data_IF_931240659694
#
_entry.id   IF_931240659694
#
_cell.length_a   1.000
_cell.length_b   1.000
_cell.length_c   1.000
_cell.angle_alpha   90.00
_cell.angle_beta   90.00
_cell.angle_gamma   90.00
#
_symmetry.space_group_name_H-M   'P 1'
#
loop_
_entity.id
_entity.type
_entity.pdbx_description
1 polymer ?
#
# COMPACT_ATOMS: atom_id res chain seq x y z
N UNK A 1 -75.36 7.54 0.33
CA UNK A 1 -76.33 7.54 -0.85
C UNK A 1 -74.58 8.37 -1.49
N UNK A 2 -74.49 7.45 -2.60
CA UNK A 2 -74.58 7.89 -4.12
C UNK A 2 -72.87 8.22 -4.18
N UNK A 3 -72.37 6.88 -4.91
CA UNK A 3 -71.71 6.89 -6.00
C UNK A 3 -70.88 7.55 -6.91
N UNK A 4 -69.94 6.75 -6.96
CA UNK A 4 -69.67 6.28 -8.13
C UNK A 4 -69.18 6.52 -9.97
N UNK A 5 -68.14 6.60 -9.93
CA UNK A 5 -67.52 7.39 -11.34
C UNK A 5 -66.43 6.62 -11.87
N UNK A 6 -66.51 5.68 -12.73
CA UNK A 6 -65.38 4.51 -13.47
C UNK A 6 -65.32 5.38 -15.01
N UNK A 7 -64.12 5.20 -15.22
CA UNK A 7 -64.05 5.08 -17.07
C UNK A 7 -62.55 4.84 -17.29
N UNK A 8 -62.60 3.76 -18.23
CA UNK A 8 -61.93 3.13 -18.76
C UNK A 8 -61.57 3.76 -20.22
N UNK A 9 -60.40 3.03 -20.44
CA UNK A 9 -59.75 2.93 -21.66
C UNK A 9 -59.88 3.64 -23.11
N UNK A 10 -59.47 3.45 -24.25
CA UNK A 10 -58.22 2.40 -24.87
C UNK A 10 -56.97 3.10 -25.35
N UNK A 11 -56.12 2.59 -25.87
CA UNK A 11 -55.52 1.73 -27.44
C UNK A 11 -55.22 3.09 -28.26
N UNK A 12 -53.63 2.59 -28.85
CA UNK A 12 -53.26 3.58 -29.70
C UNK A 12 -51.57 2.86 -30.00
N UNK A 13 -51.97 1.65 -30.60
CA UNK A 13 -50.28 0.95 -30.91
C UNK A 13 -50.51 1.47 -32.85
N UNK A 14 -49.29 1.88 -32.92
CA UNK A 14 -48.65 2.58 -34.30
C UNK A 14 -47.57 1.38 -34.47
N UNK A 15 -47.47 0.76 -35.35
CA UNK A 15 -46.50 -0.68 -36.04
C UNK A 15 -45.85 0.73 -36.81
N UNK A 16 -44.52 1.05 -37.23
CA UNK A 16 -44.18 1.28 -38.88
C UNK A 16 -43.32 -0.29 -39.04
N UNK A 17 -43.48 -0.40 -40.34
CA UNK A 17 -42.32 -1.15 -40.68
C UNK A 17 -41.81 -0.54 -42.19
N UNK A 18 -40.76 -0.66 -42.68
CA UNK A 18 -39.99 -0.30 -43.92
C UNK A 18 -38.52 -0.39 -43.00
N UNK A 19 -37.93 -0.19 -44.28
CA UNK A 19 -37.66 -1.52 -45.25
C UNK A 19 -35.85 -1.54 -45.45
N UNK A 20 -35.31 -2.26 -45.89
CA UNK A 20 -34.27 -2.78 -46.20
C UNK A 20 -33.50 -2.08 -47.13
N UNK A 21 -32.30 -1.82 -47.56
CA UNK A 21 -31.85 -1.36 -48.56
C UNK A 21 -30.08 -1.49 -48.15
N UNK A 22 -29.28 -2.35 -48.57
CA UNK A 22 -28.66 -3.08 -49.60
C UNK A 22 -27.63 -2.33 -50.76
N UNK A 23 -26.45 -2.64 -50.63
CA UNK A 23 -25.19 -2.52 -51.81
C UNK A 23 -24.12 -2.44 -50.68
N UNK A 24 -23.18 -4.00 -51.46
CA UNK A 24 -22.63 -4.00 -52.38
C UNK A 24 -20.85 -3.86 -51.70
N UNK A 25 -20.66 -4.93 -52.17
CA UNK A 25 -18.99 -5.66 -52.03
C UNK A 25 -18.25 -5.10 -53.40
N UNK A 26 -16.93 -4.67 -52.29
CA UNK A 26 -16.03 -4.51 -53.70
C UNK A 26 -14.87 -4.96 -53.01
N UNK A 27 -14.27 -6.01 -53.43
CA UNK A 27 -12.99 -6.79 -53.27
C UNK A 27 -12.14 -6.06 -53.83
N UNK A 28 -10.92 -5.37 -53.11
CA UNK A 28 -9.17 -5.11 -53.70
C UNK A 28 -8.23 -5.96 -53.71
N UNK A 29 -7.87 -6.76 -54.46
CA UNK A 29 -7.15 -7.54 -54.48
C UNK A 29 -5.71 -7.00 -53.87
N UNK A 30 -4.70 -7.42 -53.09
CA UNK A 30 -2.97 -6.84 -52.95
C UNK A 30 -2.25 -7.85 -53.67
N UNK A 31 -1.24 -6.74 -54.60
CA UNK A 31 -0.64 -7.59 -55.27
C UNK A 31 0.76 -7.34 -53.97
N UNK A 32 1.33 -8.61 -53.68
CA UNK A 32 2.35 -8.72 -53.61
C UNK A 32 3.52 -8.46 -53.95
N UNK A 33 4.39 -7.66 -53.39
CA UNK A 33 6.01 -7.13 -53.72
C UNK A 33 7.24 -7.26 -52.41
N UNK A 34 8.09 -8.21 -53.24
CA UNK A 34 9.39 -8.90 -51.95
C UNK A 34 10.15 -7.63 -52.80
N UNK A 35 11.05 -7.12 -52.33
CA UNK A 35 12.85 -6.91 -52.57
C UNK A 35 13.87 -7.93 -52.15
N UNK A 36 14.33 -7.92 -53.24
CA UNK A 36 15.01 -9.12 -53.56
C UNK A 36 16.81 -8.79 -52.60
N UNK A 37 17.56 -9.13 -52.23
CA UNK A 37 18.68 -9.47 -51.55
C UNK A 37 19.68 -8.48 -53.04
N UNK A 38 20.69 -7.53 -52.13
CA UNK A 38 21.97 -7.00 -52.75
C UNK A 38 23.09 -7.38 -52.16
N UNK A 39 23.81 -8.14 -52.36
CA UNK A 39 25.16 -8.30 -52.23
C UNK A 39 26.06 -7.71 -52.31
N UNK A 40 27.45 -7.29 -51.73
CA UNK A 40 28.52 -6.77 -51.87
C UNK A 40 29.11 -5.42 -51.43
N UNK A 41 29.97 -5.72 -50.15
CA UNK A 41 31.13 -4.79 -50.11
C UNK A 41 31.81 -5.35 -48.97
N UNK A 42 33.25 -6.00 -49.10
CA UNK A 42 34.14 -6.44 -48.11
C UNK A 42 34.80 -5.43 -47.76
N UNK A 43 35.08 -4.57 -46.06
CA UNK A 43 35.65 -3.48 -45.59
C UNK A 43 36.58 -4.53 -44.69
N UNK A 44 38.13 -4.05 -44.84
CA UNK A 44 38.82 -4.93 -44.18
C UNK A 44 39.04 -3.75 -43.05
N UNK A 45 38.47 -4.37 -41.59
CA UNK A 45 38.55 -3.71 -40.12
C UNK A 45 40.09 -4.10 -39.55
N UNK A 46 40.87 -3.03 -39.51
CA UNK A 46 42.13 -3.38 -38.98
C UNK A 46 41.82 -3.54 -37.30
N UNK A 47 42.81 -4.77 -36.65
CA UNK A 47 42.97 -5.17 -35.43
C UNK A 47 43.75 -3.84 -34.62
N UNK A 48 43.14 -3.46 -33.64
CA UNK A 48 43.48 -2.63 -32.99
C UNK A 48 43.82 -3.07 -31.12
N UNK A 49 45.50 -3.52 -31.34
CA UNK A 49 45.69 -4.23 -30.06
C UNK A 49 45.22 -3.47 -28.48
N UNK A 50 44.62 -4.21 -28.17
CA UNK A 50 44.58 -3.67 -26.57
C UNK A 50 45.46 -3.79 -26.21
N UNK A 51 46.27 -3.21 -25.44
CA UNK A 51 47.66 -3.59 -24.05
C UNK A 51 46.82 -3.43 -23.29
N UNK A 52 46.93 -4.89 -22.26
CA UNK A 52 46.26 -5.16 -21.15
C UNK A 52 47.25 -3.93 -20.14
N UNK A 53 46.59 -3.46 -19.17
CA UNK A 53 47.09 -2.59 -18.04
C UNK A 53 47.29 -3.97 -16.94
N UNK A 54 48.67 -3.94 -16.10
CA UNK A 54 48.90 -4.54 -14.75
C UNK A 54 48.11 -4.18 -14.01
N UNK A 55 47.04 -5.30 -13.19
CA UNK A 55 46.53 -5.02 -11.83
C UNK A 55 47.71 -5.12 -10.98
N UNK A 56 47.31 -4.47 -9.95
CA UNK A 56 48.38 -4.11 -8.70
C UNK A 56 47.61 -5.54 -7.91
N UNK A 57 48.43 -5.94 -6.95
CA UNK A 57 48.21 -6.78 -5.84
C UNK A 57 47.89 -6.24 -4.53
N UNK A 58 46.65 -7.10 -4.54
CA UNK A 58 45.80 -6.93 -3.35
C UNK A 58 46.48 -6.63 -1.89
N UNK A 59 46.46 -6.15 -0.50
CA UNK A 59 47.19 -6.81 0.66
C UNK A 59 46.30 -7.67 1.24
N UNK A 60 47.30 -8.10 2.14
CA UNK A 60 46.98 -9.51 2.86
C UNK A 60 45.95 -9.19 3.77
N UNK A 61 45.10 -9.94 4.10
CA UNK A 61 44.00 -9.48 5.35
C UNK A 61 44.90 -9.89 6.53
N UNK A 62 44.68 -9.54 7.70
CA UNK A 62 44.89 -10.16 9.03
C UNK A 62 44.44 -11.16 9.52
N UNK A 63 45.13 -11.75 10.00
CA UNK A 63 44.86 -13.29 10.98
C UNK A 63 43.95 -12.82 11.75
N UNK A 64 42.79 -13.41 11.86
CA UNK A 64 41.89 -13.22 13.16
C UNK A 64 42.90 -14.13 14.29
N UNK A 65 42.82 -13.67 16.15
CA UNK A 65 43.57 -14.38 16.91
C UNK A 65 42.69 -15.59 17.05
N UNK A 66 43.02 -16.53 17.29
CA UNK A 66 42.25 -17.51 18.12
C UNK A 66 42.12 -17.28 19.61
N UNK A 67 41.12 -16.91 20.04
CA UNK A 67 40.56 -16.82 21.52
C UNK A 67 40.91 -19.12 21.94
N UNK A 68 41.75 -18.62 23.58
CA UNK A 68 42.16 -20.19 23.89
C UNK A 68 40.53 -20.88 24.37
N UNK A 69 40.33 -21.85 24.41
CA UNK A 69 39.03 -23.01 25.34
C UNK A 69 39.37 -22.64 26.90
N UNK A 70 38.79 -22.30 27.56
CA UNK A 70 38.79 -22.67 29.10
C UNK A 70 38.20 -23.85 29.37
N UNK A 71 39.27 -24.48 30.07
CA UNK A 71 38.75 -26.18 30.38
C UNK A 71 37.40 -26.06 31.45
N UNK A 72 36.55 -26.76 31.71
CA UNK A 72 35.80 -27.44 32.04
C UNK A 72 35.84 -27.95 33.57
N UNK A 73 35.54 -26.78 34.67
CA UNK A 73 35.74 -27.42 35.92
C UNK A 73 34.26 -28.42 36.32
N UNK A 74 35.16 -29.94 37.29
CA UNK A 74 33.68 -30.51 37.35
C UNK A 74 32.75 -30.15 38.45
N UNK A 75 31.34 -30.53 38.18
CA UNK A 75 30.62 -30.59 39.23
C UNK A 75 30.60 -31.23 40.42
N UNK A 76 30.42 -30.29 41.10
CA UNK A 76 30.44 -30.55 42.70
C UNK A 76 29.21 -30.69 43.24
N UNK A 77 28.51 -31.86 43.61
CA UNK A 77 27.02 -32.24 43.93
C UNK A 77 27.21 -31.50 45.45
N UNK A 78 25.88 -30.51 45.25
CA UNK A 78 25.71 -30.11 46.57
C UNK A 78 24.40 -31.31 47.61
N UNK A 79 24.20 -31.00 49.00
CA UNK A 79 23.46 -32.07 49.76
C UNK A 79 21.85 -31.24 49.60
N UNK A 80 21.23 -32.70 49.53
CA UNK A 80 19.92 -32.28 49.27
C UNK A 80 18.99 -32.13 51.12
N UNK A 81 18.94 -30.73 50.71
CA UNK A 81 17.76 -29.68 52.01
C UNK A 81 16.47 -29.90 52.36
N UNK A 82 16.01 -30.23 53.40
CA UNK A 82 14.70 -31.13 53.40
C UNK A 82 13.28 -29.97 52.96
N UNK A 83 11.95 -30.02 52.46
CA UNK A 83 11.17 -29.72 52.00
C UNK A 83 10.21 -29.16 53.28
N UNK A 84 9.98 -28.03 53.75
CA UNK A 84 9.52 -27.28 54.78
C UNK A 84 7.58 -27.42 54.35
N UNK A 85 6.81 -27.83 55.00
CA UNK A 85 5.36 -28.04 54.88
C UNK A 85 4.88 -26.30 54.95
N UNK A 86 3.89 -25.62 53.65
CA UNK A 86 3.48 -24.39 53.64
C UNK A 86 2.51 -24.09 55.05
N UNK A 87 2.92 -22.65 55.23
CA UNK A 87 2.71 -22.45 56.52
C UNK A 87 1.29 -21.41 55.96
N UNK A 88 0.19 -21.02 56.55
CA UNK A 88 -0.35 -19.91 56.07
C UNK A 88 0.13 -18.75 55.68
N UNK A 89 0.31 -17.75 54.65
CA UNK A 89 1.18 -16.56 55.05
C UNK A 89 -0.24 -15.72 54.50
N UNK A 90 -0.57 -14.42 55.46
CA UNK A 90 -1.72 -13.94 55.69
C UNK A 90 -1.99 -12.95 54.31
N UNK A 91 -2.84 -12.67 54.02
CA UNK A 91 -3.64 -11.67 53.30
C UNK A 91 -3.11 -10.58 52.86
N UNK A 92 -2.19 -10.13 53.82
CA UNK A 92 -1.70 -8.80 53.65
C UNK A 92 -0.53 -8.46 52.43
N UNK A 93 -0.19 -9.68 52.27
CA UNK A 93 1.21 -9.48 50.94
C UNK A 93 0.32 -9.19 49.75
N UNK A 94 -0.68 -9.78 49.47
CA UNK A 94 -1.42 -9.54 48.25
C UNK A 94 -2.27 -7.94 48.46
N UNK A 95 -2.47 -7.56 49.66
CA UNK A 95 -2.56 -6.19 49.37
C UNK A 95 -1.76 -5.19 49.07
N UNK A 96 -0.69 -5.00 49.19
CA UNK A 96 0.80 -4.60 48.89
C UNK A 96 1.20 -4.82 47.76
N UNK A 97 0.72 -6.01 47.25
CA UNK A 97 1.36 -5.98 45.81
C UNK A 97 0.45 -5.31 44.89
N UNK A 98 -0.84 -5.28 45.24
CA UNK A 98 -1.49 -4.54 44.51
C UNK A 98 -1.65 -3.09 44.61
N UNK A 99 -1.14 -2.71 45.62
CA UNK A 99 -0.97 -0.81 45.86
C UNK A 99 0.52 -0.46 45.66
N UNK A 100 1.00 -1.53 45.27
CA UNK A 100 2.11 -1.38 44.30
C UNK A 100 2.28 -1.45 42.86
N UNK A 101 1.26 -2.33 42.19
CA UNK A 101 0.82 -2.09 40.82
C UNK A 101 0.10 -0.78 40.42
N UNK A 102 -0.78 -0.76 41.10
CA UNK A 102 -1.59 0.37 41.06
C UNK A 102 -0.75 2.05 40.96
N UNK A 103 0.26 2.26 41.84
CA UNK A 103 1.03 3.12 42.18
C UNK A 103 2.22 3.16 41.00
N UNK A 104 2.39 2.39 40.40
CA UNK A 104 3.71 2.34 39.11
C UNK A 104 2.31 2.38 38.02
N UNK A 105 1.27 2.08 37.71
CA UNK A 105 0.52 2.70 36.78
C UNK A 105 0.09 3.30 36.45
N UNK A 106 0.22 4.21 37.60
CA UNK A 106 -0.40 5.90 37.81
C UNK A 106 1.17 6.45 37.90
N UNK A 107 2.13 6.00 38.21
CA UNK A 107 3.21 7.31 37.87
C UNK A 107 4.20 6.92 36.07
N UNK A 108 3.73 5.55 35.30
CA UNK A 108 3.45 5.77 33.81
C UNK A 108 2.63 6.41 33.31
N UNK A 109 1.42 6.44 33.42
CA UNK A 109 0.31 7.41 33.33
C UNK A 109 0.39 9.07 33.19
N UNK A 110 1.55 9.59 34.44
CA UNK A 110 1.93 10.60 34.85
C UNK A 110 3.39 11.20 33.92
N UNK A 111 4.15 10.13 33.67
CA UNK A 111 5.15 10.40 32.43
C UNK A 111 4.73 10.31 31.02
N UNK A 112 3.51 9.88 31.02
CA UNK A 112 3.01 9.90 29.47
C UNK A 112 2.43 10.87 29.09
N UNK A 113 1.78 11.31 30.68
CA UNK A 113 1.07 12.64 30.39
C UNK A 113 2.24 14.23 30.18
N UNK A 114 2.87 13.82 31.58
CA UNK A 114 3.99 15.34 31.08
C UNK A 114 4.86 14.66 29.41
N UNK A 115 5.05 13.84 29.15
CA UNK A 115 5.94 13.80 27.61
C UNK A 115 5.10 14.25 26.39
N UNK A 116 4.10 14.23 26.62
CA UNK A 116 2.34 14.65 25.90
C UNK A 116 2.57 15.90 25.80
N UNK A 117 2.65 17.00 27.17
CA UNK A 117 2.32 18.02 27.48
C UNK A 117 3.46 19.00 27.11
N UNK A 118 4.80 18.43 26.87
CA UNK A 118 6.21 18.62 26.33
C UNK A 118 6.29 18.88 25.18
N UNK A 119 5.86 17.60 23.88
CA UNK A 119 5.41 17.71 22.87
C UNK A 119 4.79 19.03 22.30
N UNK A 120 3.46 19.42 22.61
CA UNK A 120 3.37 20.31 22.61
C UNK A 120 3.02 21.72 22.89
N UNK A 121 4.56 22.03 23.30
CA UNK A 121 4.86 23.64 23.28
C UNK A 121 6.46 23.59 22.66
N UNK A 122 6.85 22.44 21.46
CA UNK A 122 8.04 22.97 21.18
C UNK A 122 7.21 23.92 19.74
N UNK A 123 7.95 24.37 19.35
CA UNK A 123 7.64 26.35 18.64
C UNK A 123 7.43 25.39 17.02
N UNK A 124 6.26 25.56 16.47
CA UNK A 124 5.66 25.00 14.98
C UNK A 124 6.74 25.35 14.20
N UNK A 125 7.62 25.07 13.65
CA UNK A 125 8.75 24.93 12.29
C UNK A 125 7.53 24.97 11.66
N UNK A 126 7.45 26.38 11.01
CA UNK A 126 6.56 26.32 9.78
C UNK A 126 7.03 25.08 8.61
N UNK A 127 5.90 24.38 8.50
CA UNK A 127 6.19 23.43 7.46
C UNK A 127 6.54 23.71 5.77
N UNK A 128 7.73 23.40 5.34
CA UNK A 128 7.74 23.92 4.47
C UNK A 128 6.86 24.22 3.41
N UNK A 129 6.79 25.29 2.97
CA UNK A 129 5.34 25.35 1.41
C UNK A 129 5.35 24.43 0.80
N UNK A 130 4.00 23.93 0.38
CA UNK A 130 3.87 22.59 0.12
C UNK A 130 4.39 23.10 -1.82
N UNK A 131 5.51 22.36 -1.98
CA UNK A 131 5.97 22.40 -3.62
C UNK A 131 4.67 22.77 -4.33
N UNK A 132 5.15 23.44 -5.33
CA UNK A 132 3.67 23.94 -6.16
C UNK A 132 3.10 22.56 -6.98
N UNK A 133 2.20 22.40 -7.23
CA UNK A 133 1.40 21.40 -8.09
C UNK A 133 2.28 21.08 -9.06
N UNK A 134 2.46 19.79 -9.32
CA UNK A 134 3.40 19.59 -11.15
C UNK A 134 2.32 20.04 -11.79
N UNK A 135 3.07 21.15 -12.65
CA UNK A 135 2.31 21.41 -14.06
C UNK A 135 0.96 20.68 -14.28
N UNK A 136 -0.08 20.66 -14.29
CA UNK A 136 -1.14 19.63 -14.55
C UNK A 136 -1.36 20.07 -16.30
N UNK A 137 -0.87 21.39 -16.82
CA UNK A 137 -1.13 21.80 -18.06
C UNK A 137 -0.16 21.07 -19.12
N UNK A 138 0.80 20.56 -19.07
CA UNK A 138 1.74 20.00 -19.30
C UNK A 138 1.33 18.49 -19.97
N UNK A 139 0.27 17.97 -18.85
CA UNK A 139 -0.06 16.70 -18.94
C UNK A 139 -2.06 16.39 -19.58
N UNK A 140 -2.65 17.79 -19.95
CA UNK A 140 -3.78 17.65 -20.28
C UNK A 140 -3.46 17.36 -22.19
N UNK A 141 -2.57 17.29 -22.70
CA UNK A 141 -2.44 17.70 -24.03
C UNK A 141 -1.99 16.09 -24.54
N UNK A 142 -1.78 15.04 -23.60
CA UNK A 142 -1.27 13.52 -24.18
C UNK A 142 -2.98 12.81 -24.11
N UNK A 143 -2.90 12.01 -24.86
CA UNK A 143 -3.75 10.74 -25.13
C UNK A 143 -3.81 10.42 -23.85
N UNK A 144 -4.84 9.48 -22.89
CA UNK A 144 -5.02 9.26 -22.13
C UNK A 144 -4.90 7.81 -22.52
N UNK A 145 -5.16 7.20 -23.46
CA UNK A 145 -4.67 6.03 -24.02
C UNK A 145 -3.65 4.64 -23.21
N UNK A 146 -2.38 5.40 -22.89
CA UNK A 146 -1.28 5.04 -22.07
C UNK A 146 -1.85 5.00 -20.94
N UNK A 147 -2.48 5.26 -20.08
CA UNK A 147 -2.87 6.08 -18.47
C UNK A 147 -3.59 4.08 -19.00
N UNK A 148 -4.73 3.77 -19.57
CA UNK A 148 -5.39 2.73 -19.70
C UNK A 148 -4.99 1.41 -20.13
N UNK A 149 -3.48 1.64 -20.60
CA UNK A 149 -3.16 0.56 -21.51
C UNK A 149 -2.04 0.27 -19.80
N UNK A 150 -1.83 0.46 -19.19
CA UNK A 150 -1.14 0.12 -17.15
C UNK A 150 -2.50 -0.84 -17.04
N UNK A 151 -3.76 -1.10 -17.57
CA UNK A 151 -4.29 -2.76 -17.24
C UNK A 151 -3.52 -3.52 -17.55
N UNK A 152 -2.99 -3.67 -18.40
CA UNK A 152 -2.27 -5.09 -19.25
C UNK A 152 -0.90 -5.01 -17.66
N UNK A 153 -0.29 -4.04 -17.63
CA UNK A 153 1.19 -3.94 -17.00
C UNK A 153 0.76 -4.66 -15.63
N UNK A 154 -0.78 -3.78 -14.62
CA UNK A 154 -0.70 -4.55 -13.49
C UNK A 154 -1.71 -5.79 -13.87
N UNK A 155 -1.88 -6.20 -15.00
CA UNK A 155 -2.94 -7.69 -15.02
C UNK A 155 -1.58 -8.92 -14.83
N UNK A 156 -0.52 -8.37 -15.75
CA UNK A 156 0.62 -9.12 -15.89
C UNK A 156 1.64 -9.26 -14.43
N UNK A 157 1.95 -8.07 -13.79
CA UNK A 157 3.32 -7.87 -12.85
C UNK A 157 2.47 -8.18 -11.32
N UNK A 158 1.23 -7.48 -11.35
CA UNK A 158 0.54 -8.03 -9.69
C UNK A 158 -0.10 -9.51 -9.84
N UNK A 159 0.62 -10.20 -8.70
CA UNK A 159 0.16 -11.39 -8.85
C UNK A 159 -1.11 -11.75 -7.74
N UNK A 160 -1.83 -10.75 -7.00
CA UNK A 160 -2.30 -11.09 -6.16
C UNK A 160 -3.48 -9.49 -6.39
N UNK A 161 -4.10 -10.69 -7.30
CA UNK A 161 -5.48 -9.20 -8.00
C UNK A 161 -6.38 -10.04 -7.85
N UNK A 162 -7.51 -9.33 -7.72
CA UNK A 162 -9.56 -8.87 -7.47
C UNK A 162 -9.76 -8.78 -8.77
N UNK A 163 -10.63 -9.76 -9.28
CA UNK A 163 -11.66 -9.67 -10.20
C UNK A 163 -12.69 -8.43 -9.50
N UNK A 164 -13.09 -7.69 -9.67
CA UNK A 164 -13.76 -6.74 -9.26
C UNK A 164 -15.06 -6.37 -10.42
N UNK A 165 -16.62 -6.98 -10.07
CA UNK A 165 -17.61 -6.81 -11.09
C UNK A 165 -18.04 -5.72 -11.44
N UNK A 166 -17.83 -4.82 -12.61
CA UNK A 166 -18.38 -3.91 -13.67
C UNK A 166 -19.24 -2.73 -12.73
N UNK A 167 -19.77 -3.59 -12.15
CA UNK A 167 -21.08 -2.54 -11.17
C UNK A 167 -20.53 -2.21 -10.09
N UNK A 168 -19.46 -3.06 -9.33
CA UNK A 168 -18.91 -2.39 -8.03
C UNK A 168 -17.99 -1.55 -8.53
N UNK A 169 -16.98 -1.66 -9.85
CA UNK A 169 -16.14 -0.75 -10.24
C UNK A 169 -16.52 0.49 -10.69
N UNK A 170 -17.69 0.82 -11.15
CA UNK A 170 -18.17 2.19 -10.83
C UNK A 170 -18.73 2.53 -9.78
N UNK A 171 -19.82 1.63 -9.09
CA UNK A 171 -20.04 1.84 -7.36
C UNK A 171 -18.45 2.70 -6.57
N UNK A 172 -17.35 2.10 -6.61
CA UNK A 172 -16.33 2.45 -6.09
C UNK A 172 -15.44 3.77 -6.97
N UNK A 173 -16.12 3.88 -8.24
CA UNK A 173 -15.58 4.93 -8.87
C UNK A 173 -16.45 6.50 -8.31
N UNK A 174 -17.83 6.10 -7.76
CA UNK A 174 -18.56 7.06 -7.95
C UNK A 174 -18.34 7.66 -6.04
N UNK A 175 -17.81 6.69 -5.30
CA UNK A 175 -17.34 6.67 -3.98
C UNK A 175 -16.38 7.68 -3.80
N UNK A 176 -15.22 7.03 -5.11
CA UNK A 176 -14.34 8.23 -5.46
C UNK A 176 -14.42 9.58 -5.34
N UNK A 177 -14.78 9.45 -6.49
CA UNK A 177 -15.48 11.25 -6.85
C UNK A 177 -15.99 11.70 -5.95
N UNK A 178 -16.92 11.24 -5.06
CA UNK A 178 -17.47 11.48 -3.59
C UNK A 178 -16.37 12.41 -2.29
N UNK A 179 -15.95 11.35 -2.44
CA UNK A 179 -15.02 11.77 -1.17
C UNK A 179 -14.21 12.56 -1.26
N UNK A 180 -13.63 12.75 -3.10
CA UNK A 180 -12.86 13.97 -3.54
C UNK A 180 -13.53 15.24 -3.60
N UNK A 181 -14.75 15.17 -4.11
CA UNK A 181 -15.40 16.31 -3.70
C UNK A 181 -15.34 16.94 -1.85
N UNK A 182 -15.61 16.07 -1.83
CA UNK A 182 -15.96 16.59 -0.19
C UNK A 182 -14.22 17.13 0.65
N UNK A 183 -13.73 16.43 -0.30
CA UNK A 183 -11.83 17.11 0.28
C UNK A 183 -11.61 18.14 -0.93
N UNK A 184 -12.53 19.06 -1.55
CA UNK A 184 -12.12 19.79 -2.63
C UNK A 184 -11.45 19.34 -3.47
N UNK A 185 -11.13 18.10 -4.17
CA UNK A 185 -10.65 17.73 -5.39
C UNK A 185 -11.31 17.35 -6.39
N UNK A 186 -12.57 17.53 -6.65
CA UNK A 186 -13.45 16.61 -7.67
C UNK A 186 -12.98 17.27 -8.89
N UNK A 187 -12.49 17.97 -9.28
CA UNK A 187 -12.10 18.33 -10.68
C UNK A 187 -10.88 17.49 -10.97
N UNK A 188 -10.28 16.88 -9.97
CA UNK A 188 -9.37 15.55 -10.12
C UNK A 188 -9.09 15.07 -11.69
N UNK A 189 -7.71 15.02 -12.24
CA UNK A 189 -8.48 14.04 -13.32
C UNK A 189 -6.62 13.71 -14.19
N UNK A 190 -6.82 13.25 -15.16
CA UNK A 190 -5.46 13.17 -15.50
C UNK A 190 -4.11 12.51 -14.77
N UNK A 191 -4.25 11.87 -13.73
CA UNK A 191 -3.89 11.13 -12.62
C UNK A 191 -3.87 9.73 -12.40
N UNK A 192 -3.05 8.85 -12.13
CA UNK A 192 -3.91 7.72 -11.21
C UNK A 192 -4.01 8.43 -9.43
N UNK A 193 -5.28 7.55 -9.22
CA UNK A 193 -5.55 7.65 -8.02
C UNK A 193 -6.02 6.27 -7.28
N UNK A 194 -5.29 6.34 -6.13
CA UNK A 194 -5.42 4.92 -5.22
C UNK A 194 -6.76 4.68 -4.23
N UNK A 195 -7.43 4.12 -4.38
CA UNK A 195 -8.31 4.10 -3.50
C UNK A 195 -8.21 2.80 -2.20
N UNK A 196 -8.54 3.29 -1.35
CA UNK A 196 -8.34 1.76 0.05
C UNK A 196 -9.71 1.65 0.49
N UNK A 197 -10.14 0.36 0.59
CA UNK A 197 -11.40 0.51 1.20
C UNK A 197 -11.19 -0.69 2.57
N UNK A 198 -10.96 0.11 3.85
CA UNK A 198 -10.96 -0.45 4.82
C UNK A 198 -11.73 -1.23 5.88
N UNK A 199 -12.71 -1.41 5.37
CA UNK A 199 -14.37 -2.09 5.48
C UNK A 199 -13.70 -3.46 5.96
N UNK A 200 -14.08 -4.19 7.11
CA UNK A 200 -13.67 -5.56 7.61
C UNK A 200 -13.97 -6.62 6.59
N UNK A 201 -14.94 -6.34 5.72
CA UNK A 201 -16.08 -7.31 4.40
C UNK A 201 -15.00 -6.95 3.22
N UNK A 202 -14.66 -6.53 3.16
CA UNK A 202 -14.00 -5.73 1.56
C UNK A 202 -12.21 -5.88 1.60
N UNK A 203 -11.53 -4.89 2.39
CA UNK A 203 -10.07 -4.92 2.66
C UNK A 203 -9.27 -5.13 1.44
N UNK A 204 -9.49 -3.81 0.53
CA UNK A 204 -9.24 -3.72 -1.15
C UNK A 204 -8.58 -2.49 -1.02
N UNK A 205 -7.28 -2.19 -1.95
CA UNK A 205 -6.74 -1.12 -3.30
C UNK A 205 -7.52 -1.40 -3.93
N UNK A 206 -7.26 0.07 -4.99
CA UNK A 206 -8.19 -0.08 -5.99
C UNK A 206 -7.04 1.04 -6.89
N UNK A 207 -6.83 1.14 -7.97
CA UNK A 207 -6.17 2.53 -8.84
C UNK A 207 -7.08 2.55 -9.83
N UNK A 208 -7.15 3.99 -9.82
CA UNK A 208 -8.54 4.27 -10.71
C UNK A 208 -7.54 5.80 -11.65
N UNK A 209 -8.08 5.74 -12.72
CA UNK A 209 -8.01 6.49 -13.55
C UNK A 209 -8.86 7.70 -14.61
N UNK A 210 -8.90 8.95 -14.55
CA UNK A 210 -10.27 9.06 -15.61
C UNK A 210 -9.42 10.48 -16.66
N UNK A 211 -8.99 10.56 -17.48
CA UNK A 211 -8.69 11.54 -18.66
C UNK A 211 -9.10 13.10 -18.30
N UNK A 212 -10.04 12.96 -18.04
CA UNK A 212 -10.79 14.77 -18.06
C UNK A 212 -11.84 14.47 -17.23
N UNK A 213 -11.88 16.07 -16.02
CA UNK A 213 -13.20 16.37 -14.85
C UNK A 213 -14.12 16.19 -15.48
N UNK A 214 -15.30 15.25 -14.48
CA UNK A 214 -16.39 15.05 -14.78
C UNK A 214 -16.54 13.47 -15.91
N UNK A 215 -15.26 13.24 -16.48
CA UNK A 215 -15.66 11.53 -17.20
C UNK A 215 -16.17 10.42 -15.63
N UNK A 216 -15.92 9.63 -16.22
CA UNK A 216 -16.28 8.40 -14.76
C UNK A 216 -14.85 8.18 -14.71
N UNK A 217 -14.99 7.54 -13.37
CA UNK A 217 -13.67 6.64 -13.12
C UNK A 217 -13.08 5.90 -13.51
N UNK A 218 -11.93 5.15 -14.41
CA UNK A 218 -11.92 3.93 -14.52
C UNK A 218 -11.14 3.09 -14.17
N UNK A 219 -11.23 1.90 -13.15
CA UNK A 219 -10.28 0.92 -12.63
C UNK A 219 -9.03 0.16 -13.73
N UNK A 220 -8.06 0.45 -12.97
CA UNK A 220 -7.02 -0.07 -13.51
C UNK A 220 -6.40 -1.27 -13.22
N UNK A 221 -6.67 -1.42 -11.77
CA UNK A 221 -6.60 -2.92 -10.86
C UNK A 221 -7.06 -2.89 -9.86
N UNK A 222 -7.14 -4.41 -9.06
CA UNK A 222 -7.37 -4.24 -7.38
C UNK A 222 -6.52 -5.56 -6.77
N UNK A 223 -6.63 -5.03 -5.69
CA UNK A 223 -5.68 -6.09 -4.69
C UNK A 223 -6.49 -6.50 -3.45
N UNK A 224 -5.96 -7.74 -2.61
CA UNK A 224 -5.82 -7.50 -1.46
C UNK A 224 -5.10 -6.98 -0.44
N UNK A 225 -5.72 -6.04 0.73
CA UNK A 225 -4.57 -5.48 1.33
C UNK A 225 -5.27 -5.58 3.28
N UNK A 226 -3.94 -5.57 4.38
CA UNK A 226 -4.19 -5.66 5.36
C UNK A 226 -4.88 -3.92 5.73
N UNK A 227 -5.42 -3.62 6.82
CA UNK A 227 -5.65 -2.56 6.91
C UNK A 227 -5.65 -2.73 9.10
N UNK A 228 -5.76 -1.49 9.62
CA UNK A 228 -5.85 -1.77 11.16
C UNK A 228 -6.61 -2.65 11.49
N UNK A 229 -6.37 -3.13 12.86
CA UNK A 229 -7.03 -4.07 13.78
C UNK A 229 -6.98 -3.44 15.31
N UNK A 230 -8.23 -3.45 15.26
CA UNK A 230 -8.85 -2.24 16.51
C UNK A 230 -8.56 -3.51 17.32
N UNK A 231 -8.57 -3.83 18.88
CA UNK A 231 -8.55 -4.72 19.48
C UNK A 231 -7.16 -4.90 20.35
N UNK A 232 -6.10 -4.59 20.15
CA UNK A 232 -5.28 -4.39 20.78
C UNK A 232 -4.25 -3.23 21.01
N UNK A 233 -3.51 -2.97 22.33
CA UNK A 233 -2.82 -1.49 22.34
C UNK A 233 -1.95 -1.13 21.09
N UNK A 234 -2.09 -0.07 20.99
CA UNK A 234 -1.09 0.46 19.65
C UNK A 234 -1.51 -0.18 18.34
N UNK A 235 -2.91 -0.26 18.79
CA UNK A 235 -3.51 -0.62 17.12
C UNK A 235 -4.45 0.52 16.96
N UNK A 236 -4.37 1.35 15.88
CA UNK A 236 -5.29 2.05 15.09
C UNK A 236 -5.79 1.20 14.20
N UNK A 237 -7.10 2.33 14.02
CA UNK A 237 -7.80 1.77 12.61
C UNK A 237 -7.67 2.77 11.83
N UNK A 238 -7.05 2.12 10.64
CA UNK A 238 -6.59 3.14 9.27
C UNK A 238 -7.25 4.36 9.09
N UNK A 239 -6.74 5.44 9.42
CA UNK A 239 -7.21 6.57 9.05
C UNK A 239 -8.21 6.62 7.94
N UNK A 240 -9.60 7.40 7.61
CA UNK A 240 -10.14 7.79 6.39
C UNK A 240 -9.71 9.02 5.76
N UNK A 241 -9.96 9.43 4.47
CA UNK A 241 -9.96 10.59 3.81
C UNK A 241 -9.15 10.61 2.86
N UNK A 242 -8.69 12.00 2.38
CA UNK A 242 -7.99 12.49 1.02
C UNK A 242 -6.21 12.24 1.39
N UNK A 243 -5.36 11.58 1.43
CA UNK A 243 -3.75 11.82 2.02
C UNK A 243 -2.97 12.04 0.94
N UNK A 244 -2.21 12.94 0.74
CA UNK A 244 -0.88 13.03 -0.40
C UNK A 244 0.51 12.29 -0.32
N UNK A 245 0.63 11.88 -1.29
CA UNK A 245 2.31 11.51 -1.19
C UNK A 245 2.95 12.61 -1.70
N UNK A 246 3.76 13.58 -0.34
CA UNK A 246 4.82 14.34 -1.01
C UNK A 246 6.10 13.98 -0.79
N UNK A 247 7.01 14.57 -1.28
CA UNK A 247 8.80 14.56 -0.90
C UNK A 247 8.82 15.37 0.68
N UNK A 248 8.22 15.91 0.99
CA UNK A 248 8.22 16.22 2.41
C UNK A 248 7.92 15.67 3.51
N UNK A 249 6.92 14.04 3.22
CA UNK A 249 7.26 13.16 4.02
C UNK A 249 8.44 12.13 3.35
N UNK A 250 9.36 12.14 3.54
CA UNK A 250 10.09 11.40 2.39
C UNK A 250 10.13 9.72 2.62
N UNK A 251 9.80 9.09 1.64
CA UNK A 251 9.60 7.46 1.96
C UNK A 251 10.88 7.21 2.26
N UNK A 252 10.81 6.05 2.45
CA UNK A 252 11.82 4.74 3.03
C UNK A 252 12.36 3.52 2.24
N UNK A 253 13.34 2.79 2.50
CA UNK A 253 13.29 1.39 1.65
C UNK A 253 13.24 0.46 2.65
N UNK A 254 12.69 -0.56 2.75
CA UNK A 254 13.09 -1.28 3.30
C UNK A 254 13.59 -2.05 4.02
N UNK A 255 14.39 -2.30 5.32
CA UNK A 255 15.97 -3.19 5.03
C UNK A 255 15.94 -4.42 5.25
N UNK A 256 14.66 -5.48 4.94
CA UNK A 256 14.27 -6.66 4.62
C UNK A 256 14.66 -7.47 6.17
N UNK A 257 15.36 -6.80 7.29
CA UNK A 257 15.35 -7.37 8.38
C UNK A 257 14.51 -8.43 8.82
N UNK A 258 14.63 -9.63 9.53
CA UNK A 258 13.89 -10.17 10.77
C UNK A 258 14.16 -10.08 12.10
N UNK A 259 12.67 -9.92 12.53
CA UNK A 259 12.07 -9.17 13.80
C UNK A 259 12.08 -11.05 15.10
N UNK A 260 12.29 -10.82 15.83
CA UNK A 260 12.06 -11.83 17.01
C UNK A 260 11.30 -12.86 16.52
N UNK A 261 10.48 -12.88 16.07
CA UNK A 261 9.81 -13.80 15.27
C UNK A 261 9.73 -14.40 14.01
N UNK A 262 10.64 -13.60 13.67
CA UNK A 262 11.33 -14.22 11.92
C UNK A 262 10.70 -13.97 10.94
N UNK A 263 9.83 -12.55 11.18
CA UNK A 263 8.78 -11.72 10.41
C UNK A 263 9.37 -10.23 9.48
N UNK A 264 9.29 -10.08 8.36
CA UNK A 264 9.95 -9.11 7.87
C UNK A 264 8.58 -7.65 8.05
N UNK A 265 8.49 -7.03 8.67
CA UNK A 265 7.39 -5.75 9.05
C UNK A 265 7.32 -5.05 7.51
N UNK A 266 8.46 -4.41 6.66
CA UNK A 266 7.85 -3.98 5.53
C UNK A 266 8.30 -4.49 4.58
N UNK A 267 8.06 -6.07 4.69
CA UNK A 267 8.50 -7.00 3.08
C UNK A 267 10.09 -6.96 3.55
N UNK A 268 10.36 -7.36 1.70
CA UNK A 268 11.83 -8.05 1.29
C UNK A 268 12.58 -6.65 1.36
N UNK A 269 13.72 -6.74 1.65
CA UNK A 269 14.73 -5.73 1.47
C UNK A 269 13.99 -4.87 -0.20
N UNK A 270 14.57 -3.13 0.23
CA UNK A 270 14.29 -3.00 -0.66
C UNK A 270 12.63 -2.77 -1.34
N UNK A 271 12.08 -3.19 -0.29
CA UNK A 271 11.00 -2.72 -0.52
C UNK A 271 10.36 -1.01 -0.23
N UNK A 272 9.43 -0.28 -0.72
CA UNK A 272 9.34 0.42 -0.61
C UNK A 272 8.43 1.14 0.68
N UNK A 273 8.40 1.89 1.44
CA UNK A 273 7.25 2.47 2.04
C UNK A 273 6.86 3.90 2.02
N UNK A 274 5.62 4.06 1.47
CA UNK A 274 5.28 5.03 1.14
C UNK A 274 4.46 5.75 2.22
N UNK A 275 5.07 6.86 2.52
CA UNK A 275 4.75 7.52 3.88
C UNK A 275 3.80 9.15 3.41
N UNK A 276 2.95 9.06 4.44
CA UNK A 276 1.60 10.14 4.06
C UNK A 276 1.91 11.10 4.97
N UNK A 277 2.66 10.72 6.05
CA UNK A 277 2.59 11.78 6.81
C UNK A 277 2.42 11.33 8.47
N UNK A 278 1.74 12.42 9.08
CA UNK A 278 0.84 11.96 10.46
C UNK A 278 -0.46 12.73 10.10
N UNK A 279 -0.85 11.64 10.75
CA UNK A 279 -2.64 11.53 10.83
C UNK A 279 -3.29 10.97 12.00
N UNK A 280 -4.51 11.54 12.20
CA UNK A 280 -5.17 11.46 13.47
C UNK A 280 -6.06 9.53 13.48
N UNK A 281 -5.22 8.49 13.56
CA UNK A 281 -6.19 7.74 13.80
C UNK A 281 -6.81 7.27 14.74
N UNK A 282 -8.01 6.61 14.53
CA UNK A 282 -8.91 5.92 15.82
C UNK A 282 -7.91 5.08 16.40
N UNK A 283 -8.20 5.09 17.78
CA UNK A 283 -7.67 3.94 18.77
C UNK A 283 -8.36 2.96 18.73
N UNK A 284 -7.70 2.12 18.23
CA UNK A 284 -8.15 0.54 18.34
C UNK A 284 -8.46 -0.30 20.05
N UNK A 285 -7.87 0.58 21.49
CA UNK A 285 -7.86 -0.07 22.10
C UNK A 285 -8.53 1.47 23.17
N UNK A 286 -8.36 0.95 24.56
CA UNK A 286 -8.90 1.37 25.54
C UNK A 286 -10.15 2.34 25.81
N UNK A 287 -10.40 3.37 25.87
CA UNK A 287 -11.46 4.22 25.69
C UNK A 287 -12.01 4.55 24.33
N UNK A 288 -10.91 3.93 23.34
CA UNK A 288 -11.24 4.37 21.71
C UNK A 288 -10.42 6.01 21.61
N UNK A 289 -11.25 7.10 20.96
CA UNK A 289 -11.03 8.39 20.47
C UNK A 289 -9.72 8.10 19.46
N UNK A 290 -9.38 9.20 19.04
CA UNK A 290 -7.91 9.79 17.82
C UNK A 290 -6.89 10.18 18.67
N UNK A 291 -5.47 9.69 18.29
CA UNK A 291 -4.41 9.94 18.07
C UNK A 291 -3.54 10.33 16.96
N UNK A 292 -2.22 11.20 16.98
CA UNK A 292 -1.35 10.81 15.72
C UNK A 292 -0.96 9.60 15.45
N UNK A 293 -1.27 9.20 14.59
CA UNK A 293 0.16 8.16 14.21
C UNK A 293 0.68 8.33 12.84
N UNK A 294 1.69 7.83 12.23
CA UNK A 294 2.54 7.96 11.40
C UNK A 294 1.96 6.74 10.42
N UNK A 295 1.52 7.41 9.31
CA UNK A 295 0.36 6.57 8.57
C UNK A 295 1.00 6.51 6.79
N UNK A 296 1.35 4.91 6.65
CA UNK A 296 2.07 4.33 5.68
C UNK A 296 1.61 3.47 4.62
N UNK A 297 2.07 3.31 3.75
CA UNK A 297 1.58 1.91 3.09
C UNK A 297 2.92 1.60 2.18
N UNK A 298 2.53 0.14 2.74
CA UNK A 298 4.26 -0.72 2.91
C UNK A 298 3.65 -2.51 2.44
N UNK A 299 5.10 -2.88 1.75
CA UNK A 299 4.64 -4.33 1.65
C UNK A 299 4.85 -5.16 2.64
N UNK A 300 4.51 -6.07 3.34
CA UNK A 300 4.55 -7.18 4.38
C UNK A 300 5.31 -8.17 3.79
N UNK A 301 5.50 -9.04 5.00
CA UNK A 301 6.51 -10.43 4.73
C UNK A 301 5.59 -11.11 3.53
N UNK A 302 6.52 -11.63 2.43
CA UNK A 302 5.82 -12.13 1.38
C UNK A 302 5.79 -14.13 1.51
N UNK A 303 6.41 -14.47 2.96
CA UNK A 303 5.82 -15.81 2.72
C UNK A 303 4.71 -15.69 4.25
N UNK A 304 4.66 -15.16 5.61
CA UNK A 304 4.10 -15.23 6.54
C UNK A 304 3.29 -14.60 6.75
N UNK A 305 2.99 -13.22 6.25
CA UNK A 305 2.04 -11.80 6.49
C UNK A 305 1.34 -11.73 4.77
N UNK A 306 1.85 -11.46 3.95
CA UNK A 306 1.13 -11.81 2.06
C UNK A 306 -0.22 -12.55 2.19
N UNK A 307 0.39 -14.14 2.79
CA UNK A 307 -1.12 -14.67 2.80
C UNK A 307 -2.78 -13.90 3.43
N UNK A 308 -2.36 -13.36 4.25
CA UNK A 308 -3.36 -12.54 5.83
C UNK A 308 -3.39 -11.63 4.95
N UNK A 309 -3.43 -11.20 3.88
CA UNK A 309 -4.13 -10.12 2.79
C UNK A 309 -5.14 -10.26 2.74
N UNK A 310 -6.81 -9.40 3.05
CA UNK A 310 -7.43 -9.73 2.83
C UNK A 310 -8.69 -9.77 4.29
N UNK A 311 -8.05 -9.23 5.38
CA UNK A 311 -8.13 -9.10 6.59
C UNK A 311 -7.59 -7.95 7.39
N UNK A 312 -8.72 -7.29 8.27
CA UNK A 312 -7.56 -6.71 9.24
C UNK A 312 -6.46 -7.37 9.64
N UNK A 313 -5.27 -6.71 9.58
CA UNK A 313 -4.04 -7.51 10.23
C UNK A 313 -3.05 -6.52 10.27
N UNK A 314 -3.28 -5.01 10.36
CA UNK A 314 -1.96 -4.26 10.81
C UNK A 314 -1.78 -3.22 12.01
N UNK A 315 -1.47 -2.46 12.22
CA UNK A 315 -1.47 -1.26 13.65
C UNK A 315 -2.48 -0.22 12.99
N UNK A 316 -2.37 0.11 12.18
CA UNK A 316 -2.65 1.01 11.32
C UNK A 316 -2.02 1.50 9.84
N UNK A 317 -1.61 1.14 9.68
CA UNK A 317 -1.03 1.01 7.98
C UNK A 317 -1.65 0.64 6.59
N UNK A 318 -1.66 0.51 5.86
CA UNK A 318 -1.83 -0.79 4.41
C UNK A 318 -0.69 -1.26 4.39
N UNK A 319 -1.12 -2.40 4.36
CA UNK A 319 -0.18 -3.87 3.87
C UNK A 319 -0.58 -4.11 2.77
N UNK A 320 0.46 -4.14 1.30
CA UNK A 320 0.01 -4.26 0.03
C UNK A 320 1.00 -5.84 0.10
N UNK A 321 0.45 -6.28 -1.16
CA UNK A 321 1.57 -7.66 -1.49
C UNK A 321 2.87 -6.73 -2.23
N UNK A 322 3.95 -7.73 -2.18
CA UNK A 322 4.99 -7.30 -2.61
C UNK A 322 4.78 -7.11 -4.35
N UNK A 323 4.28 -7.78 -4.48
CA UNK A 323 4.36 -7.44 -6.69
C UNK A 323 3.68 -6.13 -6.63
N UNK A 324 2.39 -5.90 -6.21
CA UNK A 324 2.03 -4.20 -6.19
C UNK A 324 2.69 -3.48 -5.82
N UNK A 325 3.36 -3.59 -4.62
CA UNK A 325 4.84 -2.66 -3.92
C UNK A 325 5.32 -2.48 -5.52
N UNK A 326 6.08 -3.14 -6.05
CA UNK A 326 7.08 -3.36 -7.02
C UNK A 326 6.49 -2.53 -8.47
N UNK A 327 5.20 -3.03 -8.80
CA UNK A 327 4.37 -2.13 -9.51
C UNK A 327 4.22 -0.80 -9.14
N UNK A 328 4.05 -0.40 -8.13
CA UNK A 328 4.02 1.20 -7.66
C UNK A 328 5.41 2.28 -8.28
N UNK A 329 6.48 1.34 -7.49
CA UNK A 329 7.77 1.61 -7.44
C UNK A 329 7.87 1.45 -8.65
N UNK A 330 7.69 0.57 -9.67
CA UNK A 330 8.80 0.61 -10.79
C UNK A 330 8.06 1.94 -11.64
N UNK A 331 6.61 1.92 -11.18
CA UNK A 331 5.74 2.54 -12.69
C UNK A 331 5.29 4.17 -12.25
N UNK A 332 6.04 4.31 -11.07
CA UNK A 332 5.69 5.71 -10.08
C UNK A 332 4.07 6.75 -9.82
N UNK A 333 3.55 5.01 -9.64
CA UNK A 333 2.14 5.51 -9.83
C UNK A 333 1.43 6.39 -8.85
N UNK A 334 2.55 6.67 -7.82
CA UNK A 334 1.99 7.54 -6.77
C UNK A 334 3.00 8.59 -6.67
N UNK A 335 4.18 9.55 -8.00
CA UNK A 335 5.41 9.43 -7.67
C UNK A 335 5.14 11.19 -8.05
N UNK A 336 3.95 11.39 -8.92
CA UNK A 336 3.92 12.74 -9.43
C UNK A 336 4.84 13.98 -8.80
N UNK A 337 4.84 14.37 -7.61
CA UNK A 337 5.25 14.92 -7.05
C UNK A 337 7.34 14.48 -6.36
N UNK A 338 7.47 13.47 -6.39
CA UNK A 338 8.94 13.19 -6.53
C UNK A 338 9.33 12.99 -7.60
N UNK A 339 8.64 12.87 -8.76
CA UNK A 339 9.75 13.30 -10.41
C UNK A 339 9.22 14.71 -10.57
N UNK A 340 8.50 15.46 -9.99
CA UNK A 340 8.63 16.80 -10.18
C UNK A 340 9.99 17.52 -9.91
N UNK A 341 10.01 17.28 -8.75
CA UNK A 341 11.50 17.26 -8.12
C UNK A 341 12.71 16.89 -8.27
N UNK A 342 12.87 15.82 -8.93
CA UNK A 342 13.63 15.14 -9.60
C UNK A 342 14.02 15.44 -10.84
N UNK A 343 13.12 16.27 -11.44
CA UNK A 343 13.06 16.97 -12.95
C UNK A 343 13.95 18.33 -12.63
N UNK A 344 13.53 19.07 -11.32
CA UNK A 344 14.30 20.09 -10.74
C UNK A 344 15.78 20.06 -10.52
N UNK A 345 15.95 18.70 -10.50
CA UNK A 345 17.53 18.66 -10.12
C UNK A 345 17.64 18.06 -8.75
N UNK A 346 16.32 17.96 -7.69
CA UNK A 346 16.60 17.80 -6.30
C UNK A 346 16.48 15.83 -6.22
N UNK A 347 17.82 15.39 -5.78
CA UNK A 347 18.38 13.97 -5.46
C UNK A 347 17.40 13.21 -4.22
N UNK A 348 16.20 12.40 -5.36
CA UNK A 348 15.09 11.90 -4.67
C UNK A 348 16.11 10.41 -4.75
N UNK A 349 16.33 10.44 -3.64
CA UNK A 349 17.31 8.44 -3.53
C UNK A 349 15.97 8.08 -3.41
N UNK A 350 15.56 7.61 -2.99
CA UNK A 350 14.22 6.59 -2.63
C UNK A 350 13.80 6.16 -4.04
N UNK A 351 13.91 6.67 -5.61
CA UNK A 351 13.58 6.42 -6.38
C UNK A 351 14.31 5.57 -7.43
N UNK A 352 14.64 4.54 -7.93
CA UNK A 352 15.03 3.83 -8.56
C UNK A 352 15.48 4.02 -9.84
N UNK A 353 16.73 4.06 -10.30
CA UNK A 353 17.26 4.64 -11.78
C UNK A 353 16.58 3.94 -12.86
N UNK A 354 16.16 2.72 -12.49
CA UNK A 354 15.13 1.55 -13.26
C UNK A 354 14.08 1.63 -13.62
N UNK A 355 13.51 2.87 -12.91
CA UNK A 355 11.90 2.86 -13.33
C UNK A 355 11.53 2.98 -13.88
N UNK A 356 10.16 3.07 -14.46
CA UNK A 356 9.59 3.77 -15.87
C UNK A 356 8.44 4.48 -15.39
N UNK A 357 9.22 5.71 -15.13
CA UNK A 357 8.21 7.17 -15.29
C UNK A 357 6.81 7.23 -15.64
N UNK A 358 5.70 7.42 -15.47
CA UNK A 358 4.18 7.69 -16.46
C UNK A 358 4.17 8.96 -16.39
N UNK A 359 3.67 9.52 -17.36
CA UNK A 359 3.31 11.06 -17.16
C UNK A 359 1.92 11.67 -16.09
N UNK A 360 1.47 9.88 -16.04
CA UNK A 360 0.04 10.35 -15.36
C UNK A 360 0.08 9.91 -13.62
N UNK A 361 1.51 10.04 -13.18
CA UNK A 361 1.71 9.72 -12.12
C UNK A 361 1.06 10.49 -11.18
N UNK A 362 0.03 9.99 -10.44
CA UNK A 362 -0.70 10.62 -9.27
C UNK A 362 -0.03 11.32 -7.76
N UNK A 363 -0.78 11.47 -6.44
CA UNK A 363 -0.16 11.51 -5.77
C UNK A 363 -0.94 11.47 -4.03
N UNK A 364 -2.38 10.85 -4.86
CA UNK A 364 -3.35 10.73 -3.84
C UNK A 364 -3.73 9.20 -3.49
N UNK A 365 -3.86 8.99 -2.17
CA UNK A 365 -4.06 8.05 -1.48
C UNK A 365 -5.69 7.94 -0.72
N UNK A 366 -6.68 7.45 -1.00
CA UNK A 366 -7.88 7.90 -0.54
C UNK A 366 -8.44 5.98 0.20
N UNK A 367 -8.71 7.04 1.38
CA UNK A 367 -9.57 5.63 1.98
C UNK A 367 -10.47 5.67 2.80
N UNK A 368 -11.62 4.57 2.34
CA UNK A 368 -13.06 4.83 2.72
C UNK A 368 -13.29 3.69 3.64
N UNK A 369 -14.30 3.61 4.34
CA UNK A 369 -14.81 2.94 4.79
C UNK A 369 -16.60 2.48 4.17
N UNK A 370 -16.82 1.45 3.32
CA UNK A 370 -17.85 1.29 3.05
C UNK A 370 -19.07 0.47 3.82
N UNK A 371 -18.14 -0.11 5.57
CA UNK A 371 -19.17 -0.64 6.01
C UNK A 371 -20.09 -1.92 5.55
N UNK A 372 -19.68 -2.61 4.46
CA UNK A 372 -20.30 -3.66 4.17
C UNK A 372 -20.71 -4.99 5.16
N UNK A 373 -21.84 -5.52 5.31
CA UNK A 373 -21.91 -6.21 5.88
C UNK A 373 -21.96 -7.46 6.08
N UNK A 374 -21.58 -7.53 4.76
CA UNK A 374 -20.91 -8.97 4.03
C UNK A 374 -20.17 -8.75 3.24
N UNK A 375 -19.16 -9.55 2.95
CA UNK A 375 -18.27 -9.69 2.17
C UNK A 375 -18.65 -10.01 0.99
N UNK A 376 -18.16 -9.71 -0.51
CA UNK A 376 -18.06 -9.91 -1.97
C UNK A 376 -18.16 -10.73 -2.17
N UNK A 377 -17.87 -12.00 -2.91
CA UNK A 377 -17.38 -12.87 -3.70
C UNK A 377 -15.57 -12.62 -4.11
N UNK A 378 -15.57 -11.54 -4.69
CA UNK A 378 -14.39 -10.84 -5.42
C UNK A 378 -13.21 -10.55 -4.64
N UNK A 379 -13.74 -10.04 -3.25
CA UNK A 379 -12.63 -9.96 -2.45
C UNK A 379 -12.33 -11.32 -1.12
N UNK A 380 -12.47 -12.40 -1.42
CA UNK A 380 -12.32 -12.96 -0.51
C UNK A 380 -11.19 -12.68 0.61
N UNK A 381 -11.08 -13.40 1.65
CA UNK A 381 -10.75 -13.61 2.94
C UNK A 381 -9.68 -14.32 2.51
N UNK A 382 -8.59 -14.59 3.69
CA UNK A 382 -7.71 -15.86 4.02
C UNK A 382 -8.45 -17.05 3.91
N UNK A 383 -8.07 -17.80 3.82
CA UNK A 383 -8.51 -19.61 3.76
C UNK A 383 -8.90 -19.90 5.13
N UNK A 384 -9.81 -20.80 5.85
CA UNK A 384 -9.68 -21.01 7.18
C UNK A 384 -8.48 -21.40 7.60
N UNK A 385 -7.83 -22.31 7.08
CA UNK A 385 -6.08 -22.81 7.46
C UNK A 385 -5.27 -21.53 7.93
N UNK A 386 -5.27 -20.95 6.76
CA UNK A 386 -4.22 -19.30 7.13
C UNK A 386 -4.60 -18.64 8.61
N UNK A 387 -6.11 -18.30 8.32
CA UNK A 387 -6.21 -17.71 9.59
C UNK A 387 -5.92 -18.49 11.19
N UNK A 388 -6.05 -19.99 11.27
CA UNK A 388 -6.18 -20.53 12.01
C UNK A 388 -4.06 -20.90 12.50
N UNK A 389 -3.51 -20.35 11.76
CA UNK A 389 -2.05 -20.12 11.99
C UNK A 389 -1.19 -19.02 11.62
N UNK A 390 -1.93 -17.82 12.03
CA UNK A 390 -1.56 -16.52 12.68
C UNK A 390 0.03 -16.82 13.15
N UNK A 391 1.04 -16.57 12.52
CA UNK A 391 1.91 -16.21 13.20
C UNK A 391 2.71 -15.54 14.11
N UNK A 392 2.96 -16.07 15.64
CA UNK A 392 3.10 -14.84 16.39
C UNK A 392 4.07 -13.71 16.08
N UNK A 393 3.54 -12.46 16.60
CA UNK A 393 3.73 -11.30 16.24
C UNK A 393 3.68 -11.06 15.00
N UNK A 394 2.81 -11.35 14.80
CA UNK A 394 2.12 -10.73 12.88
C UNK A 394 1.82 -9.86 13.13
N UNK A 395 1.10 -9.34 14.27
CA UNK A 395 0.36 -8.03 14.53
C UNK A 395 0.93 -6.81 15.57
N UNK A 396 2.46 -7.04 15.64
CA UNK A 396 3.42 -5.99 16.05
C UNK A 396 4.54 -5.45 15.02
N UNK A 397 4.09 -5.73 14.11
CA UNK A 397 5.65 -5.64 12.76
C UNK A 397 5.05 -4.40 11.89
N UNK A 398 4.95 -3.26 12.70
CA UNK A 398 4.56 -2.14 11.59
C UNK A 398 5.20 -0.76 12.36
#
# INVERSE_FOLDING_TARGET
MQQAGKNKTPFGARIFVGAAAGALVSMATAVHAQPQAASGASGTVAQGSVTAMPVAPTPPMPHTASIPHVASAPERALPAMPVPMPAQASSEASAAAEASAASAASAASAASAASAASEAQAPEVPLPAEPPEPNLAQRTDMPPTGAYAMRQDFAQQVDRRLTVPVADQQAYGRLLQHTLDEDGHGDLANEFVVLVDRSANVQAIFVYFRGKAGDAWSMIGASPVSTGRPGTYDHFVTPLGVFQHVPGNMDFRAEGTLNEFKIRGYGARDMRIYDFGWADGERGWGRGGKSPMRFQMHATDPEKLEPLLGMRHSKGCVRIPSTLNTFFDHHGILDAQYEARASEGESMWVLKATRKTTPWAGHYLVVVDTGRKTRPAWSPGPGKAVRAHIPAGADTVD
#
